data_IF_096185144027
#
_entry.id   IF_096185144027
#
_cell.length_a   1.000
_cell.length_b   1.000
_cell.length_c   1.000
_cell.angle_alpha   90.00
_cell.angle_beta   90.00
_cell.angle_gamma   90.00
#
_symmetry.space_group_name_H-M   'P 1'
#
loop_
_entity.id
_entity.type
_entity.pdbx_description
1 polymer ?
#
# COMPACT_ATOMS: atom_id res chain seq x y z
N UNK A 1 -6.43 0.76 -17.49
CA UNK A 1 -6.41 -0.58 -17.02
C UNK A 1 -5.98 -0.19 -15.12
N UNK A 2 -6.37 -0.82 -14.06
CA UNK A 2 -6.21 -0.48 -13.05
C UNK A 2 -4.60 -1.00 -12.61
N UNK A 3 -3.31 -0.52 -12.00
CA UNK A 3 -2.39 -1.67 -11.67
C UNK A 3 -1.81 -1.61 -10.12
N UNK A 4 -2.33 -0.23 -9.48
CA UNK A 4 -1.73 -0.33 -8.06
C UNK A 4 -2.89 0.75 -7.53
N UNK A 5 -2.91 0.42 -6.47
CA UNK A 5 -3.40 1.91 -5.44
C UNK A 5 -2.31 2.92 -5.04
N UNK A 6 -2.77 3.31 -4.33
CA UNK A 6 -1.72 4.80 -3.73
C UNK A 6 -2.48 5.81 -2.72
N UNK A 7 -2.10 6.50 -2.13
CA UNK A 7 -2.59 7.46 -0.73
C UNK A 7 -2.45 8.65 -1.28
N UNK A 8 -3.06 9.72 -1.03
CA UNK A 8 -2.26 11.13 -1.22
C UNK A 8 -2.21 11.48 0.38
N UNK A 9 -0.97 11.79 0.38
CA UNK A 9 -0.12 12.20 1.62
C UNK A 9 -0.30 13.70 1.97
N UNK A 10 -0.11 14.68 0.64
CA UNK A 10 -0.38 16.17 0.60
C UNK A 10 -0.88 16.52 -0.59
N UNK A 11 -0.82 17.92 -1.07
CA UNK A 11 -1.33 18.71 -1.84
C UNK A 11 -0.75 18.43 -3.23
N UNK A 12 0.41 17.38 -3.54
CA UNK A 12 1.23 16.97 -4.81
C UNK A 12 1.75 16.06 -4.60
N UNK A 13 1.79 15.49 -3.62
CA UNK A 13 2.63 13.83 -2.80
C UNK A 13 1.19 12.83 -2.58
N UNK A 14 1.68 11.78 -3.38
CA UNK A 14 1.18 10.36 -3.17
C UNK A 14 2.05 9.27 -3.02
N UNK A 15 1.61 8.74 -1.59
CA UNK A 15 2.48 7.28 -1.47
C UNK A 15 1.70 6.25 -1.65
N UNK A 16 2.53 5.47 -2.48
CA UNK A 16 2.64 4.02 -3.33
C UNK A 16 3.55 3.25 -2.98
N UNK A 17 3.67 1.71 -3.40
CA UNK A 17 4.31 0.58 -3.38
C UNK A 17 5.75 1.22 -4.39
N UNK A 18 6.85 0.57 -4.19
CA UNK A 18 7.77 1.27 -5.26
C UNK A 18 7.75 0.07 -6.82
N UNK A 19 7.65 -0.67 -6.39
CA UNK A 19 7.35 -1.85 -7.92
C UNK A 19 6.40 -1.25 -8.35
N UNK A 20 5.42 -0.16 -7.93
CA UNK A 20 4.34 0.37 -9.17
C UNK A 20 4.77 1.19 -9.61
N UNK A 21 5.98 1.52 -9.79
CA UNK A 21 6.53 2.95 -10.27
C UNK A 21 7.90 2.52 -10.62
N UNK A 22 8.28 1.23 -10.79
CA UNK A 22 9.42 1.42 -11.30
C UNK A 22 9.22 1.04 -12.84
N UNK A 23 8.17 1.13 -13.05
CA UNK A 23 7.64 1.44 -14.79
C UNK A 23 7.20 2.41 -15.18
N UNK A 24 8.04 3.18 -16.40
CA UNK A 24 7.44 4.63 -16.92
C UNK A 24 5.82 4.28 -17.35
N UNK A 25 4.86 5.59 -17.56
CA UNK A 25 4.06 5.59 -17.98
C UNK A 25 2.58 5.40 -17.65
N UNK A 26 2.73 5.80 -16.53
CA UNK A 26 1.54 5.44 -15.33
C UNK A 26 0.85 6.95 -15.73
N UNK A 27 -0.23 7.33 -15.10
CA UNK A 27 -0.87 8.08 -14.62
C UNK A 27 -2.07 7.83 -13.14
N UNK A 28 -2.21 8.85 -12.51
CA UNK A 28 -3.10 8.96 -10.96
C UNK A 28 -3.86 9.43 -11.52
N UNK A 29 -5.07 8.72 -11.04
CA UNK A 29 -6.19 8.93 -11.02
C UNK A 29 -7.25 8.66 -9.31
N UNK A 30 -7.88 10.01 -9.12
CA UNK A 30 -8.25 9.82 -7.50
C UNK A 30 -9.92 10.22 -7.78
N UNK A 31 -10.80 10.42 -6.59
CA UNK A 31 -12.09 11.34 -7.06
C UNK A 31 -13.06 10.41 -6.77
N UNK A 32 -12.51 8.85 -7.72
CA UNK A 32 -14.21 8.31 -7.83
C UNK A 32 -14.00 7.03 -7.37
N UNK A 33 -15.32 6.07 -6.91
CA UNK A 33 -15.49 4.81 -6.02
C UNK A 33 -15.47 4.05 -7.53
N UNK A 34 -15.61 4.04 -8.44
CA UNK A 34 -16.34 3.42 -9.90
C UNK A 34 -15.29 3.61 -10.98
N UNK A 35 -14.58 2.38 -11.35
CA UNK A 35 -13.55 2.70 -12.75
C UNK A 35 -14.22 2.68 -13.83
N UNK A 36 -15.44 2.27 -13.52
CA UNK A 36 -16.87 2.17 -14.72
C UNK A 36 -17.62 3.13 -15.17
N UNK A 37 -17.54 4.36 -14.17
CA UNK A 37 -17.92 5.72 -14.35
C UNK A 37 -17.14 6.63 -14.04
N UNK A 38 -16.54 6.88 -14.68
CA UNK A 38 -15.49 8.20 -14.50
C UNK A 38 -14.98 9.24 -14.83
N UNK A 39 -16.98 9.96 -14.47
CA UNK A 39 -17.24 11.65 -15.03
C UNK A 39 -16.55 12.03 -13.59
N UNK A 40 -16.42 11.95 -12.85
CA UNK A 40 -15.68 12.49 -11.66
C UNK A 40 -14.23 12.58 -10.99
N UNK A 41 -13.89 11.84 -12.34
CA UNK A 41 -12.13 11.56 -11.83
C UNK A 41 -11.66 12.45 -12.24
N UNK A 42 -10.19 12.44 -11.57
CA UNK A 42 -9.45 13.35 -11.59
C UNK A 42 -8.10 12.85 -11.98
N UNK A 43 -7.96 13.27 -12.73
CA UNK A 43 -6.29 12.96 -13.54
C UNK A 43 -5.23 13.48 -13.03
N UNK A 44 -4.28 13.01 -12.64
CA UNK A 44 -2.74 14.00 -11.87
C UNK A 44 -1.54 13.35 -13.00
N UNK A 45 -0.41 13.90 -13.95
CA UNK A 45 -0.03 13.45 -13.99
C UNK A 45 1.60 13.15 -13.52
N UNK A 46 2.34 12.28 -13.11
CA UNK A 46 3.94 11.98 -12.66
C UNK A 46 4.45 13.17 -13.27
N UNK A 47 5.01 14.01 -12.00
CA UNK A 47 6.04 14.86 -12.31
C UNK A 47 7.33 14.51 -12.17
N UNK A 48 7.54 13.55 -10.67
CA UNK A 48 8.88 13.25 -9.99
C UNK A 48 8.43 12.07 -9.39
N UNK A 49 9.29 10.46 -9.40
CA UNK A 49 9.35 9.83 -9.06
C UNK A 49 10.73 9.41 -7.69
N UNK A 50 9.55 9.07 -6.74
CA UNK A 50 10.91 8.60 -5.87
C UNK A 50 10.83 7.47 -5.03
N UNK A 51 12.15 6.50 -5.02
CA UNK A 51 11.90 5.05 -5.04
C UNK A 51 12.81 5.10 -3.73
N UNK A 52 12.25 4.55 -2.80
CA UNK A 52 13.45 4.13 -1.48
C UNK A 52 15.06 3.44 -1.69
N UNK A 53 16.10 4.07 -1.35
CA UNK A 53 16.88 3.79 -1.91
C UNK A 53 17.44 2.18 -1.66
N UNK A 54 17.42 1.94 -0.68
CA UNK A 54 17.12 0.85 -0.06
C UNK A 54 16.41 -0.56 -0.83
N UNK A 55 15.58 0.05 -1.76
CA UNK A 55 14.29 -0.67 -2.53
C UNK A 55 15.15 -2.57 -2.80
N UNK A 56 14.28 -3.67 -2.82
CA UNK A 56 14.77 -4.25 -3.35
C UNK A 56 16.21 -5.13 -3.52
N UNK A 57 16.50 -4.59 -2.27
CA UNK A 57 17.77 -5.81 -1.71
C UNK A 57 17.82 -6.14 -0.34
N UNK A 58 17.17 -7.15 0.69
CA UNK A 58 16.64 -8.18 -0.67
C UNK A 58 15.15 -7.99 -1.54
N UNK A 59 14.70 -9.13 -1.79
CA UNK A 59 13.81 -8.65 -3.02
C UNK A 59 12.26 -8.17 -2.51
N UNK A 60 11.48 -6.99 -2.77
CA UNK A 60 10.46 -6.34 -2.01
C UNK A 60 10.82 -5.67 -0.96
N UNK A 61 12.07 -5.24 -0.09
CA UNK A 61 12.32 -5.01 1.40
C UNK A 61 12.33 -3.72 1.08
N UNK A 62 11.69 -2.49 1.53
CA UNK A 62 11.38 -1.12 1.30
C UNK A 62 10.58 -0.57 0.27
N UNK A 63 9.76 -1.75 0.36
CA UNK A 63 8.77 -1.72 -1.52
C UNK A 63 7.86 -0.33 -1.19
N UNK A 64 8.54 0.80 -1.27
CA UNK A 64 7.57 2.24 -0.83
C UNK A 64 8.11 3.43 -1.95
N UNK A 65 7.35 4.08 -2.36
CA UNK A 65 7.68 5.41 -3.19
C UNK A 65 6.78 6.36 -3.05
N UNK A 66 7.58 7.66 -3.07
CA UNK A 66 6.55 8.79 -3.32
C UNK A 66 6.85 8.95 -4.71
N UNK A 67 5.30 9.59 -5.24
CA UNK A 67 4.76 10.43 -6.64
C UNK A 67 4.76 11.89 -6.51
N UNK A 68 5.02 13.03 -6.86
CA UNK A 68 4.78 14.11 -6.95
C UNK A 68 3.87 14.33 -8.15
N UNK A 69 2.83 14.79 -8.14
CA UNK A 69 2.34 15.75 -9.49
C UNK A 69 2.69 16.20 -9.62
N UNK A 70 2.61 16.68 -11.01
CA UNK A 70 2.56 17.87 -11.39
C UNK A 70 1.58 19.18 -11.21
N UNK A 71 0.29 18.52 -11.19
CA UNK A 71 -0.47 19.51 -11.00
C UNK A 71 -1.19 19.60 -9.58
N UNK A 72 -1.55 20.51 -8.78
CA UNK A 72 -1.46 20.83 -7.08
C UNK A 72 -2.92 19.87 -7.36
N UNK A 73 -2.77 19.31 -6.01
CA UNK A 73 -3.96 18.70 -5.94
C UNK A 73 -5.06 19.48 -4.75
N UNK A 74 -5.98 19.88 -5.17
CA UNK A 74 -7.00 20.59 -4.65
C UNK A 74 -8.07 19.67 -4.05
N UNK A 75 -7.43 19.60 -2.33
CA UNK A 75 -8.09 18.80 -1.42
C UNK A 75 -9.48 19.57 -1.04
N UNK A 76 -10.94 18.34 -0.88
CA UNK A 76 -11.71 18.80 -1.01
C UNK A 76 -12.41 17.76 -0.22
N UNK A 77 -14.27 17.35 -0.31
CA UNK A 77 -14.55 16.32 0.28
C UNK A 77 -14.46 15.21 -0.28
N UNK A 78 -13.81 15.03 -1.67
CA UNK A 78 -13.69 13.94 -2.54
C UNK A 78 -12.16 13.42 -2.68
N UNK A 79 -11.01 14.56 -2.35
CA UNK A 79 -9.93 14.62 -2.19
C UNK A 79 -9.08 14.80 -1.12
N UNK A 80 -8.72 13.54 -0.10
CA UNK A 80 -8.58 14.03 1.00
C UNK A 80 -7.05 13.42 1.23
N UNK A 81 -5.90 14.25 1.89
CA UNK A 81 -4.82 13.74 2.22
C UNK A 81 -5.29 12.90 3.54
N UNK A 82 -4.22 11.69 3.27
CA UNK A 82 -4.46 10.70 4.86
C UNK A 82 -3.31 11.39 5.46
N UNK A 83 -3.55 11.86 6.96
CA UNK A 83 -2.89 11.96 7.92
C UNK A 83 -1.52 10.73 8.65
N UNK A 84 -0.46 10.66 8.45
CA UNK A 84 0.09 9.49 8.58
C UNK A 84 0.16 9.13 9.95
N UNK A 85 0.33 8.20 10.52
CA UNK A 85 0.33 7.53 11.92
C UNK A 85 1.52 7.42 12.04
N UNK A 86 2.33 7.60 13.41
CA UNK A 86 3.02 7.23 13.84
C UNK A 86 3.99 5.88 14.46
N UNK A 87 2.54 5.39 14.38
CA UNK A 87 2.52 3.95 14.88
C UNK A 87 1.68 2.85 14.78
N UNK A 88 2.32 1.78 14.16
CA UNK A 88 1.45 0.75 13.56
C UNK A 88 0.33 -0.10 15.15
N UNK A 89 -0.95 -0.37 14.87
CA UNK A 89 -1.60 -0.57 16.07
C UNK A 89 -0.64 -2.09 16.82
N UNK A 90 -0.79 -1.70 17.94
CA UNK A 90 -0.36 -3.75 18.64
C UNK A 90 -1.52 -3.92 18.17
N UNK A 91 -1.38 -5.76 18.62
CA UNK A 91 -2.36 -6.92 18.05
C UNK A 91 -3.50 -6.34 18.25
N UNK A 92 -4.51 -7.26 17.39
CA UNK A 92 -6.22 -7.08 17.32
C UNK A 92 -6.40 -5.39 17.17
N UNK A 93 -5.48 -4.22 16.69
CA UNK A 93 -6.34 -3.05 15.66
C UNK A 93 -6.76 -3.19 14.76
N UNK A 94 -7.72 -2.61 14.23
CA UNK A 94 -8.85 -2.58 13.19
C UNK A 94 -8.24 -2.25 12.02
N UNK A 95 -7.66 -2.81 10.98
CA UNK A 95 -6.86 -1.61 9.96
C UNK A 95 -8.43 -1.98 8.99
N UNK A 96 -7.94 -1.03 7.66
CA UNK A 96 -9.29 -0.68 6.30
C UNK A 96 -8.04 -0.55 5.55
N UNK A 97 -8.18 -1.72 4.52
CA UNK A 97 -7.40 -1.47 3.33
C UNK A 97 -8.63 -1.34 2.46
N UNK A 98 -8.62 -0.51 1.21
CA UNK A 98 -9.51 -0.02 0.30
C UNK A 98 -8.89 -0.23 -1.08
N UNK A 99 -9.39 -0.54 -1.90
CA UNK A 99 -8.51 -0.95 -3.30
C UNK A 99 -9.69 -1.46 -4.58
N UNK A 100 -9.19 -1.75 -5.71
CA UNK A 100 -9.50 -2.28 -6.87
C UNK A 100 -8.65 -3.43 -7.69
N UNK A 101 -8.18 -3.92 -6.69
CA UNK A 101 -7.81 -5.64 -6.24
C UNK A 101 -8.68 -6.51 -6.43
N UNK A 102 -8.07 -7.47 -7.79
CA UNK A 102 -9.21 -8.95 -8.27
C UNK A 102 -9.60 -9.31 -6.82
N UNK A 103 -11.34 -9.86 -6.80
CA UNK A 103 -11.90 -10.00 -5.93
C UNK A 103 -12.37 -11.91 -6.19
N UNK A 104 -11.64 -12.13 -7.35
CA UNK A 104 -11.16 -13.94 -7.96
C UNK A 104 -10.03 -14.73 -7.52
N UNK A 105 -9.48 -15.43 -7.12
CA UNK A 105 -8.22 -15.59 -7.46
C UNK A 105 -8.27 -16.65 -8.36
N UNK A 106 -7.31 -17.11 -9.19
CA UNK A 106 -7.51 -18.32 -9.91
C UNK A 106 -6.05 -18.54 -10.36
N UNK A 107 -5.49 -19.94 -10.92
CA UNK A 107 -4.88 -20.23 -10.99
C UNK A 107 -3.69 -19.90 -12.36
N UNK A 108 -4.05 -19.07 -12.52
CA UNK A 108 -4.02 -18.07 -13.90
C UNK A 108 -4.17 -16.66 -13.84
N UNK A 109 -3.68 -15.59 -14.45
CA UNK A 109 -3.78 -14.21 -14.61
C UNK A 109 -5.05 -13.91 -14.96
N UNK A 110 -5.51 -14.72 -15.76
CA UNK A 110 -6.83 -14.87 -16.61
C UNK A 110 -8.05 -15.34 -16.06
N UNK A 111 -8.01 -15.82 -14.53
CA UNK A 111 -8.84 -16.25 -13.99
C UNK A 111 -9.24 -14.75 -12.98
N UNK A 112 -8.29 -13.73 -13.15
CA UNK A 112 -8.38 -12.85 -11.93
C UNK A 112 -10.01 -12.12 -12.48
N UNK A 113 -10.82 -11.34 -11.89
CA UNK A 113 -11.71 -10.42 -11.60
C UNK A 113 -11.43 -9.36 -10.90
N UNK A 114 -11.50 -8.45 -11.83
CA UNK A 114 -10.95 -6.86 -11.54
C UNK A 114 -12.56 -6.11 -11.18
N UNK A 115 -12.79 -5.72 -9.89
CA UNK A 115 -14.11 -5.02 -9.62
C UNK A 115 -14.19 -3.69 -10.14
N UNK A 116 -15.14 -3.01 -10.57
CA UNK A 116 -15.56 -1.26 -11.31
C UNK A 116 -15.02 -0.80 -9.93
N UNK A 117 -16.20 -1.47 -8.55
CA UNK A 117 -16.58 -0.33 -7.44
C UNK A 117 -15.26 -0.35 -6.57
N UNK A 118 -14.83 0.13 -5.65
CA UNK A 118 -14.39 0.46 -4.64
C UNK A 118 -13.91 -0.96 -3.38
N UNK A 119 -13.38 -1.35 -3.15
CA UNK A 119 -13.72 -2.62 -2.14
C UNK A 119 -12.99 -2.12 -1.00
N UNK A 120 -13.83 -2.98 0.02
CA UNK A 120 -12.32 -2.19 1.57
C UNK A 120 -12.41 -3.59 2.45
N UNK A 121 -11.15 -3.95 2.58
CA UNK A 121 -11.19 -5.53 3.35
C UNK A 121 -10.47 -4.55 4.90
N UNK A 122 -11.31 -5.74 5.44
CA UNK A 122 -10.80 -5.49 7.13
C UNK A 122 -9.83 -6.34 7.72
N UNK A 123 -8.82 -5.90 8.14
CA UNK A 123 -7.89 -6.62 8.82
C UNK A 123 -7.50 -6.66 10.33
N UNK A 124 -6.98 -7.84 10.77
CA UNK A 124 -6.53 -7.38 12.46
C UNK A 124 -5.03 -7.16 12.15
N UNK A 125 -4.50 -5.90 13.22
CA UNK A 125 -2.92 -6.07 13.48
C UNK A 125 -2.48 -7.12 14.13
N UNK A 126 -1.08 -7.51 13.44
CA UNK A 126 -0.57 -8.76 14.41
C UNK A 126 0.79 -8.08 14.74
N UNK A 127 1.35 -8.50 15.82
CA UNK A 127 2.77 -8.03 16.46
C UNK A 127 3.61 -8.16 15.75
N UNK A 128 4.89 -7.41 15.68
CA UNK A 128 5.81 -8.15 14.83
C UNK A 128 6.32 -9.53 14.74
N UNK A 129 6.36 -9.77 16.31
CA UNK A 129 6.52 -11.03 16.84
C UNK A 129 6.30 -11.92 15.70
N UNK A 130 4.51 -12.04 16.13
CA UNK A 130 3.64 -13.03 15.25
C UNK A 130 4.26 -12.99 13.88
N UNK A 131 4.50 -12.43 13.24
CA UNK A 131 4.43 -11.52 12.11
C UNK A 131 5.73 -12.86 11.78
N UNK A 132 6.78 -12.14 12.20
CA UNK A 132 8.10 -12.79 12.01
C UNK A 132 8.13 -13.93 12.12
N UNK A 133 7.44 -14.88 13.34
CA UNK A 133 6.89 -16.34 13.42
C UNK A 133 6.47 -16.98 12.24
N UNK A 134 5.88 -16.12 11.89
CA UNK A 134 4.95 -16.90 10.68
C UNK A 134 5.76 -16.99 9.12
N UNK A 135 6.40 -16.55 9.31
CA UNK A 135 7.03 -15.89 8.64
C UNK A 135 8.96 -16.72 8.79
N UNK A 136 8.88 -17.42 9.46
CA UNK A 136 10.80 -17.61 9.76
C UNK A 136 11.12 -18.96 8.94
N UNK A 137 10.00 -19.91 8.27
CA UNK A 137 10.67 -20.89 7.70
C UNK A 137 10.99 -20.28 5.89
N UNK A 138 10.67 -18.84 5.95
CA UNK A 138 10.82 -18.11 4.50
C UNK A 138 11.78 -16.54 4.83
N UNK A 139 12.97 -16.81 5.96
CA UNK A 139 13.78 -15.91 6.42
C UNK A 139 13.21 -14.89 7.44
N UNK A 140 11.87 -15.07 7.65
CA UNK A 140 11.28 -13.77 8.67
C UNK A 140 10.82 -12.95 7.87
N UNK A 141 10.55 -11.51 8.31
CA UNK A 141 10.30 -10.44 7.85
C UNK A 141 10.96 -9.35 8.16
N UNK A 142 11.37 -8.65 6.63
CA UNK A 142 12.36 -7.60 7.28
C UNK A 142 11.84 -6.13 7.81
N UNK A 143 12.73 -5.32 7.92
CA UNK A 143 12.81 -4.42 8.87
C UNK A 143 11.83 -3.42 8.26
N UNK A 144 10.62 -2.55 8.69
CA UNK A 144 9.52 -1.83 8.07
C UNK A 144 8.80 -2.80 7.22
N UNK A 145 8.21 -4.28 7.78
CA UNK A 145 7.80 -4.99 7.23
C UNK A 145 6.65 -5.21 7.96
N UNK A 146 5.11 -5.47 8.06
CA UNK A 146 4.22 -5.93 9.05
C UNK A 146 3.05 -6.73 9.08
N UNK A 147 2.51 -7.57 9.81
CA UNK A 147 1.36 -8.09 9.20
C UNK A 147 0.12 -7.87 9.31
N UNK A 148 -0.96 -8.26 8.76
CA UNK A 148 -2.40 -8.10 9.33
C UNK A 148 -2.96 -9.49 8.51
N UNK A 149 -3.92 -9.95 9.72
CA UNK A 149 -4.75 -11.08 9.38
C UNK A 149 -6.29 -10.60 9.12
N UNK A 150 -7.13 -11.65 8.04
CA UNK A 150 -8.04 -11.43 7.97
C UNK A 150 -8.92 -12.97 7.93
N UNK A 151 -9.91 -13.27 7.82
CA UNK A 151 -10.26 -14.49 7.43
C UNK A 151 -9.43 -14.88 6.40
N UNK A 152 -10.04 -16.41 6.54
CA UNK A 152 -9.28 -17.30 5.41
C UNK A 152 -10.17 -17.31 4.20
N UNK A 153 -9.38 -16.77 2.66
CA UNK A 153 -10.04 -16.64 1.61
C UNK A 153 -10.31 -14.77 1.40
N UNK A 154 -10.02 -13.66 2.47
CA UNK A 154 -10.14 -12.81 3.01
C UNK A 154 -8.52 -12.13 2.37
N UNK A 155 -7.85 -11.63 1.30
CA UNK A 155 -6.54 -10.75 1.20
C UNK A 155 -6.59 -9.72 0.55
N UNK A 156 -5.40 -9.31 0.25
CA UNK A 156 -5.05 -8.26 -0.32
C UNK A 156 -4.82 -9.28 -1.99
N UNK A 157 -5.09 -8.73 -3.49
CA UNK A 157 -4.88 -9.12 -3.78
C UNK A 157 -4.09 -8.61 -5.67
N UNK A 158 -3.61 -9.13 -6.70
CA UNK A 158 -3.37 -8.38 -7.76
C UNK A 158 -4.39 -7.35 -7.96
N UNK A 159 -3.39 -5.99 -7.88
CA UNK A 159 -4.19 -4.79 -8.08
C UNK A 159 -4.20 -3.97 -6.90
N UNK A 160 -4.30 -4.61 -5.74
CA UNK A 160 -4.03 -3.87 -4.45
C UNK A 160 -2.72 -3.20 -3.78
N UNK A 161 -1.65 -3.53 -4.81
CA UNK A 161 -0.70 -3.06 -4.13
C UNK A 161 -0.22 -1.59 -3.94
N UNK A 162 0.30 -1.13 -3.11
CA UNK A 162 0.64 0.33 -2.74
C UNK A 162 -1.13 1.05 -2.29
N UNK A 163 -2.12 0.46 -1.98
CA UNK A 163 -3.15 0.79 -1.76
C UNK A 163 -3.18 1.26 -0.21
N UNK A 164 -3.71 2.28 0.64
CA UNK A 164 -3.31 2.26 1.94
C UNK A 164 -4.28 1.27 2.95
N UNK A 165 -3.15 1.76 4.38
CA UNK A 165 -3.85 0.66 4.77
C UNK A 165 -4.08 1.46 6.22
N UNK A 166 -4.98 1.71 6.49
CA UNK A 166 -5.67 2.74 7.36
C UNK A 166 -5.83 2.40 8.69
N UNK A 167 -5.03 2.63 10.03
CA UNK A 167 -5.98 3.06 11.69
C UNK A 167 -6.34 3.93 12.06
N UNK A 168 -7.43 3.86 12.25
CA UNK A 168 -8.13 5.27 13.21
C UNK A 168 -7.82 6.90 12.04
N UNK A 169 -8.15 6.14 10.57
CA UNK A 169 -8.14 7.59 10.29
C UNK A 169 -6.61 8.07 9.59
N UNK A 170 -5.71 7.44 10.16
CA UNK A 170 -4.44 7.73 9.42
C UNK A 170 -3.74 6.36 8.93
N UNK A 171 -2.97 6.71 7.78
CA UNK A 171 -2.16 5.79 7.24
C UNK A 171 -1.11 5.27 7.87
N UNK A 172 -1.01 4.02 8.32
CA UNK A 172 -0.17 2.93 9.08
C UNK A 172 0.87 2.10 7.91
N UNK A 173 0.13 2.03 6.96
CA UNK A 173 1.65 1.15 5.51
C UNK A 173 0.45 1.14 4.34
N UNK A 174 0.72 0.62 3.74
CA UNK A 174 0.46 0.21 2.01
C UNK A 174 0.23 -1.50 2.21
N UNK A 175 -0.49 -1.72 0.86
CA UNK A 175 -0.28 -2.93 0.51
C UNK A 175 1.20 -3.29 -0.71
N UNK A 176 1.72 -4.33 -0.24
CA UNK A 176 2.94 -4.10 -1.44
C UNK A 176 2.73 -6.31 -1.54
N UNK A 177 4.13 -6.49 -1.12
CA UNK A 177 4.45 -8.36 -1.97
C UNK A 177 3.32 -9.13 -0.91
N UNK A 178 2.44 -9.72 -1.02
CA UNK A 178 1.49 -10.65 -0.40
C UNK A 178 1.74 -12.11 -0.79
N UNK A 179 0.95 -13.03 0.13
CA UNK A 179 0.52 -14.27 -0.60
C UNK A 179 -0.52 -13.97 -1.09
N UNK A 180 -0.66 -14.10 -2.55
CA UNK A 180 -1.84 -13.70 -3.53
C UNK A 180 -3.10 -13.81 -2.58
N UNK A 181 -4.27 -13.19 -2.39
CA UNK A 181 -5.65 -13.65 -1.97
C UNK A 181 -6.21 -14.00 -0.93
N UNK A 182 -4.85 -14.08 -0.11
CA UNK A 182 -4.79 -14.91 1.51
C UNK A 182 -4.92 -16.64 1.13
N UNK A 183 -4.13 -17.10 0.20
CA UNK A 183 -4.25 -18.26 -0.52
C UNK A 183 -4.03 -19.44 0.72
N UNK A 184 -5.25 -19.77 1.63
CA UNK A 184 -4.64 -20.40 2.54
C UNK A 184 -4.57 -22.23 2.08
N UNK A 185 -3.48 -22.53 1.66
CA UNK A 185 -2.56 -24.31 1.66
C UNK A 185 -3.48 -24.90 2.52
N UNK A 186 -3.87 -26.28 2.14
CA UNK A 186 -4.43 -27.24 2.94
C UNK A 186 -3.58 -27.72 4.25
N UNK A 187 -1.85 -27.06 3.95
CA UNK A 187 -1.09 -27.56 5.07
C UNK A 187 -0.91 -26.33 6.12
N UNK A 188 -1.61 -25.28 6.08
CA UNK A 188 -1.12 -23.49 6.60
C UNK A 188 -2.47 -23.12 6.66
N UNK A 189 -2.93 -24.04 8.00
CA UNK A 189 -3.83 -23.21 8.71
C UNK A 189 -3.28 -21.99 9.50
N UNK A 190 -3.81 -20.67 9.06
CA UNK A 190 -3.64 -19.60 9.79
C UNK A 190 -2.28 -18.57 9.19
N UNK A 191 -1.60 -18.74 8.02
CA UNK A 191 -0.69 -17.64 7.87
C UNK A 191 -1.23 -16.55 7.58
N UNK A 192 -0.60 -14.71 8.44
CA UNK A 192 -1.51 -13.91 7.73
C UNK A 192 -0.87 -13.44 6.41
N UNK A 193 -1.32 -12.42 5.88
CA UNK A 193 -1.46 -11.53 4.88
C UNK A 193 -0.15 -10.57 5.28
N UNK A 194 1.15 -10.67 4.46
CA UNK A 194 2.31 -9.88 4.63
C UNK A 194 2.17 -8.71 4.34
N UNK A 195 2.20 -7.58 4.64
CA UNK A 195 1.99 -6.01 4.09
C UNK A 195 3.70 -5.49 4.40
N UNK A 196 3.41 -4.81 3.35
CA UNK A 196 4.81 -3.72 3.65
C UNK A 196 4.53 -2.67 4.23
N UNK A 197 5.05 -2.51 5.53
CA UNK A 197 4.61 -1.71 6.38
C UNK A 197 5.63 -0.61 6.74
N UNK A 198 6.02 0.46 5.89
CA UNK A 198 6.74 1.06 6.14
C UNK A 198 5.84 2.43 7.02
N UNK A 199 6.54 2.15 8.45
CA UNK A 199 5.70 3.21 8.79
C UNK A 199 6.22 4.98 9.04
N UNK A 200 5.54 5.56 8.36
CA UNK A 200 6.21 6.99 7.92
C UNK A 200 5.58 8.20 8.80
N UNK A 201 6.77 8.87 9.49
CA UNK A 201 6.99 9.65 10.91
C UNK A 201 7.00 11.15 9.83
N UNK A 202 5.77 11.69 10.21
CA UNK A 202 5.51 13.14 9.70
C UNK A 202 6.65 14.48 9.70
N UNK A 203 8.09 13.94 10.21
CA UNK A 203 8.62 14.76 10.90
C UNK A 203 9.29 15.16 9.01
N UNK A 204 9.70 14.25 8.43
CA UNK A 204 10.29 14.34 7.07
C UNK A 204 9.84 14.27 5.70
N UNK A 205 8.69 14.75 5.87
CA UNK A 205 8.20 15.07 4.62
C UNK A 205 7.93 16.61 4.07
N UNK A 206 8.61 17.12 5.15
CA UNK A 206 8.40 18.72 5.03
C UNK A 206 9.21 19.66 5.04
N UNK A 207 10.70 18.77 4.74
CA UNK A 207 11.99 19.70 4.56
C UNK A 207 12.27 20.78 3.65
N UNK A 208 11.93 20.57 2.24
CA UNK A 208 12.27 21.57 1.00
C UNK A 208 12.95 21.29 0.82
N UNK A 209 14.32 20.72 1.23
CA UNK A 209 15.62 20.38 0.67
C UNK A 209 15.38 19.27 -0.49
N UNK A 210 16.77 19.05 -0.98
CA UNK A 210 16.83 18.79 -2.42
C UNK A 210 16.70 16.98 -2.56
N UNK A 211 15.84 16.46 -2.93
CA UNK A 211 14.76 14.90 -2.77
C UNK A 211 15.92 14.01 -2.34
N UNK A 212 17.06 13.88 -3.19
CA UNK A 212 17.99 13.00 -3.62
C UNK A 212 18.98 12.21 -2.57
N UNK A 213 18.57 13.11 -1.32
CA UNK A 213 19.80 12.47 -0.08
C UNK A 213 19.08 11.93 1.25
N UNK A 214 17.71 12.71 1.03
CA UNK A 214 16.84 12.42 2.08
C UNK A 214 15.65 11.28 1.98
N UNK A 215 15.68 10.75 1.33
CA UNK A 215 14.89 9.36 1.36
C UNK A 215 14.59 7.91 2.03
N UNK A 216 16.17 7.87 2.18
CA UNK A 216 16.96 7.07 3.03
C UNK A 216 16.20 7.53 4.30
N UNK A 217 16.27 8.85 5.06
CA UNK A 217 16.04 9.15 6.20
C UNK A 217 14.60 9.43 6.58
N UNK A 218 14.26 9.94 5.72
CA UNK A 218 12.73 10.03 5.36
C UNK A 218 11.30 8.51 5.90
N UNK A 219 12.16 7.25 5.69
CA UNK A 219 11.48 6.14 5.27
C UNK A 219 11.89 5.18 6.75
N UNK A 220 13.40 5.79 7.16
CA UNK A 220 14.10 5.24 8.57
C UNK A 220 13.86 5.55 10.42
N UNK A 221 12.58 5.85 10.90
CA UNK A 221 11.71 5.55 11.99
C UNK A 221 10.55 4.49 12.05
#
# INVERSE_FOLDING_TARGET
MHLCGGAIVDKRWILTAAHCVMQEGFTILAGTHNLGDRKQAIYFTPQEVIVHCNYDNPEFTNDIALVRTAEKINLSSVLKALPLGTRYPHSNGKLILTGWGSIKNGDTVYDEVFPELLHTLTFQAVSNKQCNDAWEKSGGIDMGNACAYNDIGKGACSGDSGSPLVFHGKLVGIASYVMACARGLPEMDKKPTTLTMKMMTKTTMMSGEPVDDYICSLLME
#
